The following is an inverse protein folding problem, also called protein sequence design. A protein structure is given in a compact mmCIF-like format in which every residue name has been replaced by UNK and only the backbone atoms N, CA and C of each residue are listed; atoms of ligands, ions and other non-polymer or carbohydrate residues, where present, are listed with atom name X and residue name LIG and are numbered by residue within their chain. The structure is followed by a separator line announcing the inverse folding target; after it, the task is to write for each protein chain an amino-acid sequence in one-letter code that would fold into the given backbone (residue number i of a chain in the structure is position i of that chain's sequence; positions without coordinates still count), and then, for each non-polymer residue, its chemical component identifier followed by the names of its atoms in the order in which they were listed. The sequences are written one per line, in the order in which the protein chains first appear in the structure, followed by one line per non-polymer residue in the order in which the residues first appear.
data_IF_152636038370
#
_entry.id   IF_152636038370
#
_cell.length_a   1.000
_cell.length_b   1.000
_cell.length_c   1.000
_cell.angle_alpha   90.00
_cell.angle_beta   90.00
_cell.angle_gamma   90.00
#
_symmetry.space_group_name_H-M   'P 1'
#
loop_
_entity.id
_entity.type
_entity.pdbx_description
1 polymer ?
#
# COMPACT_ATOMS: atom_id res chain seq x y z
N UNK A 1 -8.09 -0.81 12.57
CA UNK A 1 -8.12 -0.66 11.72
C UNK A 1 -6.70 -1.08 10.68
N UNK A 2 -6.92 -1.47 9.44
CA UNK A 2 -5.85 -2.10 8.81
C UNK A 2 -5.14 -0.77 8.48
N UNK A 3 -3.94 -0.97 8.06
CA UNK A 3 -2.98 -0.02 7.65
C UNK A 3 -2.22 -0.59 6.00
N UNK A 4 -2.02 -0.21 5.39
CA UNK A 4 -1.24 -0.74 4.18
C UNK A 4 -0.03 0.58 3.83
N UNK A 5 1.08 -0.13 3.72
CA UNK A 5 2.21 0.34 2.93
C UNK A 5 2.31 -0.23 2.01
N UNK A 6 2.75 0.82 0.70
CA UNK A 6 2.99 0.15 -0.85
C UNK A 6 4.32 1.29 -0.92
N UNK A 7 5.44 0.41 -1.04
CA UNK A 7 6.80 1.00 -1.20
C UNK A 7 7.19 0.99 -2.95
N UNK A 8 7.89 1.38 -3.49
CA UNK A 8 8.28 1.17 -4.29
C UNK A 8 9.76 1.34 -4.61
N UNK A 9 10.65 0.79 -4.75
CA UNK A 9 12.39 0.15 -4.78
C UNK A 9 12.97 0.45 -5.98
N UNK A 10 14.11 0.80 -5.98
CA UNK A 10 15.15 0.52 -7.07
C UNK A 10 15.80 -0.55 -7.32
N UNK A 11 16.38 -0.83 -8.56
CA UNK A 11 17.50 -1.84 -8.85
C UNK A 11 18.44 -2.62 -7.56
N UNK A 12 18.68 -1.37 -6.54
CA UNK A 12 19.17 -1.49 -5.02
C UNK A 12 18.41 -2.06 -3.98
N UNK A 13 17.24 -2.30 -4.22
CA UNK A 13 16.38 -2.35 -3.28
C UNK A 13 16.14 -1.59 -2.37
N UNK A 14 16.66 -0.37 -2.52
CA UNK A 14 15.87 1.30 -1.53
C UNK A 14 14.80 1.39 -2.41
N UNK A 15 13.92 1.76 -0.89
CA UNK A 15 12.75 2.82 -1.02
C UNK A 15 13.15 4.26 -2.10
N UNK A 16 12.17 3.83 -2.84
CA UNK A 16 12.30 5.40 -3.68
C UNK A 16 10.97 6.05 -3.09
N UNK A 17 10.02 5.22 -3.11
CA UNK A 17 8.65 6.39 -2.88
C UNK A 17 7.79 5.37 -1.91
N UNK A 18 7.04 5.67 -1.10
CA UNK A 18 6.53 4.91 -0.13
C UNK A 18 5.10 5.62 0.12
N UNK A 19 3.97 5.19 -0.30
CA UNK A 19 1.91 5.47 -0.24
C UNK A 19 1.95 4.66 1.12
N UNK A 20 1.41 5.49 2.35
CA UNK A 20 0.51 4.95 3.47
C UNK A 20 -0.58 5.20 2.81
N UNK A 21 -1.67 4.06 3.44
CA UNK A 21 -2.86 3.74 3.29
C UNK A 21 -3.42 3.79 4.73
N UNK A 22 -3.98 4.77 5.36
CA UNK A 22 -4.28 4.71 6.69
C UNK A 22 -5.52 4.44 7.21
N UNK A 23 -6.67 4.78 6.32
CA UNK A 23 -7.90 4.48 6.33
C UNK A 23 -8.24 4.83 5.05
N UNK A 24 -9.64 4.00 4.18
CA UNK A 24 -10.07 4.01 2.87
C UNK A 24 -11.68 4.57 3.70
N UNK A 25 -11.87 6.07 4.02
CA UNK A 25 -13.39 6.10 3.76
C UNK A 25 -14.39 5.59 2.46
N UNK A 26 -15.45 4.81 3.22
CA UNK A 26 -16.11 4.71 2.28
C UNK A 26 -17.38 4.83 2.44
N UNK A 27 -17.53 5.70 2.84
CA UNK A 27 -19.01 6.85 2.74
C UNK A 27 -19.84 7.00 1.81
N UNK A 28 -19.64 6.59 0.14
CA UNK A 28 -20.33 6.18 -1.03
C UNK A 28 -20.21 4.58 -1.78
N UNK A 29 -19.18 4.48 -1.27
CA UNK A 29 -19.30 2.76 -2.28
C UNK A 29 -17.64 2.22 -1.18
N UNK A 30 -18.16 1.08 -1.14
CA UNK A 30 -17.41 -0.33 -0.55
C UNK A 30 -15.92 -0.46 -1.87
N UNK A 31 -14.93 -0.07 -1.58
CA UNK A 31 -14.04 -0.48 -2.54
C UNK A 31 -13.17 -1.32 -1.73
N UNK A 32 -13.04 -2.32 -2.73
CA UNK A 32 -12.26 -3.68 -1.84
C UNK A 32 -10.97 -2.79 -1.19
N UNK A 33 -10.07 -3.08 -0.32
CA UNK A 33 -9.13 -2.62 0.06
C UNK A 33 -7.84 -3.29 -0.79
N UNK A 34 -8.30 -3.82 -1.33
CA UNK A 34 -6.97 -5.04 -2.40
C UNK A 34 -7.12 -4.02 -3.42
N UNK A 35 -8.31 -3.41 -4.53
CA UNK A 35 -8.22 -2.83 -5.48
C UNK A 35 -7.49 -1.46 -5.08
N UNK A 36 -7.59 -0.92 -3.76
CA UNK A 36 -6.66 0.35 -3.66
C UNK A 36 -5.25 0.12 -3.55
N UNK A 37 -5.18 -1.38 -2.90
CA UNK A 37 -3.56 -1.64 -3.20
C UNK A 37 -3.12 -2.56 -4.61
N UNK A 38 -4.20 -2.48 -5.07
CA UNK A 38 -3.58 -3.16 -6.80
C UNK A 38 -3.48 -1.96 -7.73
N UNK A 39 -4.30 -0.66 -7.24
CA UNK A 39 -3.81 0.15 -8.12
C UNK A 39 -2.88 1.71 -7.84
N UNK A 40 -2.47 0.98 -6.50
CA UNK A 40 -1.12 1.81 -6.11
C UNK A 40 -0.15 1.37 -6.92
N UNK A 41 0.04 -0.12 -6.40
CA UNK A 41 0.98 -0.48 -7.48
C UNK A 41 1.13 -0.83 -8.85
N UNK A 42 0.64 -0.81 -9.43
CA UNK A 42 0.49 -0.48 -10.80
C UNK A 42 0.77 1.35 -11.13
N UNK A 43 0.48 2.03 -10.38
CA UNK A 43 0.50 3.28 -10.55
C UNK A 43 2.49 3.69 -10.18
N UNK A 44 2.82 3.22 -8.85
CA UNK A 44 4.31 2.75 -8.75
C UNK A 44 5.19 2.23 -9.38
N UNK A 45 4.76 0.97 -10.01
CA UNK A 45 5.31 0.27 -11.15
C UNK A 45 5.66 1.03 -12.32
N UNK A 46 5.06 2.33 -12.54
CA UNK A 46 5.18 3.09 -13.72
C UNK A 46 6.33 4.43 -13.51
N UNK A 47 6.42 4.31 -12.00
CA UNK A 47 7.29 5.67 -11.64
C UNK A 47 8.59 5.20 -12.22
N UNK A 48 9.33 6.03 -13.10
CA UNK A 48 10.61 6.43 -13.43
C UNK A 48 11.62 6.07 -12.07
N UNK A 49 12.42 5.27 -12.48
CA UNK A 49 13.36 4.14 -11.29
C UNK A 49 13.33 3.10 -10.32
N UNK A 50 11.70 2.84 -10.60
CA UNK A 50 10.74 1.53 -9.79
C UNK A 50 11.30 0.46 -10.36
N UNK A 51 11.78 -0.57 -10.05
CA UNK A 51 11.89 -1.78 -10.29
C UNK A 51 11.13 -3.01 -9.48
N UNK A 52 10.62 -2.83 -8.20
CA UNK A 52 9.81 -3.39 -7.82
C UNK A 52 9.21 -2.43 -6.86
N UNK A 53 7.82 -3.41 -6.53
CA UNK A 53 6.60 -3.29 -5.89
C UNK A 53 6.07 -3.35 -4.96
N UNK A 54 6.50 -3.05 -3.25
CA UNK A 54 5.97 -4.43 -2.25
C UNK A 54 5.17 -3.73 -1.83
N UNK A 55 3.76 -4.56 -0.82
CA UNK A 55 2.99 -3.68 -0.17
C UNK A 55 2.76 -4.83 1.28
N UNK A 56 2.78 -4.19 1.95
CA UNK A 56 2.51 -4.75 3.12
C UNK A 56 1.42 -3.70 4.79
N UNK A 57 0.47 -5.17 4.66
CA UNK A 57 -0.43 -4.82 5.61
C UNK A 57 0.08 -4.88 7.05
N UNK A 58 -0.35 -3.89 7.90
CA UNK A 58 -0.52 -4.12 9.09
C UNK A 58 -1.77 -4.30 10.20
N UNK A 59 -1.98 -5.31 10.68
CA UNK A 59 -3.44 -4.98 11.13
C UNK A 59 -2.92 -4.91 12.80
N UNK A 60 -3.42 -4.18 13.41
CA UNK A 60 -3.71 -3.62 14.78
C UNK A 60 -4.83 -4.71 15.17
N UNK A 61 -3.93 -5.95 16.10
CA UNK A 61 -4.62 -7.16 16.98
C UNK A 61 -5.15 -6.56 18.44
N UNK A 62 -6.36 -6.06 18.82
CA UNK A 62 -6.33 -5.89 19.89
C UNK A 62 -6.95 -7.35 20.16
N UNK A 63 -5.77 -7.52 21.25
CA UNK A 63 -6.13 -8.85 22.35
C UNK A 63 -6.85 -8.24 23.95
N UNK A 64 -8.17 -8.85 23.74
CA UNK A 64 -9.00 -8.61 24.60
C UNK A 64 -8.27 -10.17 25.82
N UNK A 65 -7.90 -9.70 26.86
CA UNK A 65 -7.53 -10.05 28.09
C UNK A 65 -8.97 -10.68 28.77
#
# INVERSE_FOLDING_TARGET
MAQYIVTGRNTSGEGIVAVTVSAINQDSQVVADLDVVAALRSLLAGAPGVVSVGAQKYEQVITNV
#
